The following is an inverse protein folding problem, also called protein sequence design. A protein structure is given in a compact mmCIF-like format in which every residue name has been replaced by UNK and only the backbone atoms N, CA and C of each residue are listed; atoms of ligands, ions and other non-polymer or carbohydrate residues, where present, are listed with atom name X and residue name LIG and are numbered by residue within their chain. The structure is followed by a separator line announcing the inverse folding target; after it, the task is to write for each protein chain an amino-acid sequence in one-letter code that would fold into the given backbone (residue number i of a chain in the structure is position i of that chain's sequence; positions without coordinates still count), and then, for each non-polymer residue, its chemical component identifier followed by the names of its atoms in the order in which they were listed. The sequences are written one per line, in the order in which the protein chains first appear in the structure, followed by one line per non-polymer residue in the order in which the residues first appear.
data_IF_897283604444
#
_entry.id   IF_897283604444
#
_cell.length_a   1.000
_cell.length_b   1.000
_cell.length_c   1.000
_cell.angle_alpha   90.00
_cell.angle_beta   90.00
_cell.angle_gamma   90.00
#
_symmetry.space_group_name_H-M   'P 1'
#
loop_
_entity.id
_entity.type
_entity.pdbx_description
1 polymer ?
#
# COMPACT_ATOMS: atom_id res chain seq x y z
N UNK A 1 -29.67 -11.53 -2.45
CA UNK A 1 -28.36 -10.87 -2.42
C UNK A 1 -27.58 -10.97 -1.59
N UNK A 2 -26.50 -11.98 -2.02
CA UNK A 2 -25.39 -12.31 -1.16
C UNK A 2 -24.64 -11.45 -0.97
N UNK A 3 -23.88 -10.83 0.06
CA UNK A 3 -22.85 -9.75 0.79
C UNK A 3 -21.46 -10.38 -0.44
N UNK A 4 -20.62 -9.41 -0.56
CA UNK A 4 -19.25 -9.66 -1.44
C UNK A 4 -18.27 -10.18 -0.38
N UNK A 5 -17.93 -11.44 -0.78
CA UNK A 5 -16.77 -11.73 0.31
C UNK A 5 -15.74 -10.81 0.67
N UNK A 6 -15.53 -10.26 1.71
CA UNK A 6 -14.24 -9.23 2.32
C UNK A 6 -12.55 -9.88 1.51
N UNK A 7 -12.10 -9.12 1.05
CA UNK A 7 -10.81 -9.34 0.57
C UNK A 7 -10.17 -9.69 1.61
N UNK A 8 -8.94 -10.81 1.25
CA UNK A 8 -8.00 -11.44 2.15
C UNK A 8 -6.93 -12.19 0.98
N UNK A 9 -5.70 -12.60 1.72
CA UNK A 9 -4.82 -13.62 0.95
C UNK A 9 -5.89 -14.65 0.31
N UNK A 10 -5.33 -15.11 -0.89
CA UNK A 10 -5.32 -16.32 -1.45
C UNK A 10 -5.16 -17.76 -0.52
N UNK A 11 -5.82 -18.50 -0.78
CA UNK A 11 -5.41 -19.82 0.10
C UNK A 11 -3.94 -20.38 -0.40
N UNK A 12 -4.30 -20.29 -1.65
CA UNK A 12 -2.95 -20.69 -2.31
C UNK A 12 -1.88 -18.99 -2.88
N UNK A 13 -0.60 -19.07 -2.43
CA UNK A 13 0.28 -18.31 -2.24
C UNK A 13 0.08 -17.42 -3.76
N UNK A 14 0.03 -16.17 -3.97
CA UNK A 14 0.37 -15.54 -5.14
C UNK A 14 2.09 -15.02 -5.66
N UNK A 15 2.78 -15.50 -6.18
CA UNK A 15 4.21 -14.79 -6.70
C UNK A 15 3.64 -13.66 -7.82
N UNK A 16 4.05 -12.63 -6.61
CA UNK A 16 3.85 -11.13 -7.71
C UNK A 16 5.03 -10.40 -7.53
N UNK A 17 5.62 -9.96 -8.69
CA UNK A 17 6.49 -9.35 -8.63
C UNK A 17 6.91 -7.70 -8.53
N UNK A 18 7.73 -7.50 -7.31
CA UNK A 18 6.85 -6.09 -6.54
C UNK A 18 8.03 -4.95 -7.19
N UNK A 19 9.19 -5.83 -7.73
CA UNK A 19 9.94 -5.18 -8.36
C UNK A 19 9.87 -3.23 -9.52
N UNK A 20 8.51 -3.29 -10.15
CA UNK A 20 8.33 -2.30 -10.76
C UNK A 20 7.76 -1.53 -10.21
N UNK A 21 7.06 -2.06 -8.52
CA UNK A 21 6.56 -0.71 -7.91
C UNK A 21 7.50 -0.50 -7.04
N UNK A 22 8.71 -0.42 -6.62
CA UNK A 22 9.52 -0.29 -5.63
C UNK A 22 9.77 1.36 -5.51
N UNK A 23 10.03 2.08 -3.98
CA UNK A 23 10.24 3.62 -4.79
C UNK A 23 9.46 4.08 -3.44
N UNK A 24 9.00 5.28 -4.19
CA UNK A 24 8.20 6.47 -2.96
C UNK A 24 7.43 6.95 -3.72
N UNK A 25 6.13 7.13 -3.14
CA UNK A 25 5.15 7.58 -3.66
C UNK A 25 5.01 8.55 -2.97
N UNK A 26 4.37 10.03 -2.94
CA UNK A 26 4.05 11.33 -1.85
C UNK A 26 2.42 11.91 -2.11
N UNK A 27 2.11 12.31 -1.30
CA UNK A 27 1.04 13.38 -1.10
C UNK A 27 1.14 14.12 0.25
N UNK A 28 0.30 14.99 -0.18
CA UNK A 28 -0.10 15.94 1.34
C UNK A 28 -0.66 14.88 2.55
N UNK A 29 0.56 15.37 3.52
CA UNK A 29 0.21 14.75 4.82
C UNK A 29 1.16 13.51 4.93
N UNK A 30 1.58 12.16 3.61
CA UNK A 30 1.81 10.92 3.80
C UNK A 30 2.97 11.14 2.70
N UNK A 31 3.95 9.97 3.11
CA UNK A 31 5.19 9.35 1.94
C UNK A 31 5.02 7.77 2.32
N UNK A 32 4.54 7.38 1.25
CA UNK A 32 4.45 6.02 1.29
C UNK A 32 5.97 5.79 0.67
N UNK A 33 6.76 4.36 1.22
CA UNK A 33 7.44 3.64 0.35
C UNK A 33 7.19 2.07 0.00
N UNK A 34 7.55 1.79 -1.11
CA UNK A 34 7.21 0.24 -1.64
C UNK A 34 8.73 -0.41 -1.06
N UNK A 35 9.17 -1.30 -0.64
CA UNK A 35 10.69 -1.67 -0.16
C UNK A 35 10.54 -3.39 -0.83
N UNK A 36 12.00 -3.53 -0.89
CA UNK A 36 12.09 -5.05 -1.31
C UNK A 36 12.04 -5.67 -0.08
N UNK A 37 11.41 -6.25 -0.34
CA UNK A 37 10.48 -7.57 0.77
C UNK A 37 9.80 -7.57 0.68
N UNK A 38 7.99 -7.22 -0.24
CA UNK A 38 7.12 -6.22 -0.40
C UNK A 38 6.87 -6.04 1.07
N UNK A 39 7.06 -4.91 1.38
CA UNK A 39 6.99 -4.00 2.48
C UNK A 39 6.03 -2.54 2.34
N UNK A 40 5.02 -2.17 2.85
CA UNK A 40 4.42 -0.52 2.35
C UNK A 40 5.11 -0.55 3.73
N UNK A 41 6.09 0.75 3.91
CA UNK A 41 6.19 1.76 4.98
C UNK A 41 5.52 3.05 4.35
N UNK A 42 4.81 3.45 5.58
CA UNK A 42 3.91 5.06 5.52
C UNK A 42 4.50 5.40 6.73
N UNK A 43 4.79 7.17 6.04
CA UNK A 43 5.41 7.67 7.52
C UNK A 43 4.30 8.99 7.05
N UNK A 44 3.51 9.57 8.45
CA UNK A 44 2.56 10.75 8.36
C UNK A 44 3.93 11.79 8.54
N UNK A 45 3.64 13.09 7.57
CA UNK A 45 4.43 14.03 7.83
C UNK A 45 3.47 15.17 8.21
N UNK A 46 4.32 16.27 8.14
CA UNK A 46 3.89 17.67 8.52
C UNK A 46 3.74 17.44 9.68
N UNK A 47 2.84 18.63 10.60
CA UNK A 47 2.30 19.14 12.04
C UNK A 47 2.03 17.98 12.95
N UNK A 48 1.46 17.43 12.00
CA UNK A 48 0.78 16.37 12.63
C UNK A 48 1.37 14.96 12.97
N UNK A 49 2.61 14.62 12.35
CA UNK A 49 3.68 14.01 12.81
C UNK A 49 4.42 13.70 13.95
N UNK A 50 4.15 15.52 14.36
CA UNK A 50 5.01 15.79 15.56
C UNK A 50 3.58 15.44 16.98
N UNK A 51 3.00 14.89 17.11
CA UNK A 51 1.36 14.59 17.59
C UNK A 51 1.04 12.63 18.11
N UNK A 52 1.94 12.56 17.00
CA UNK A 52 2.29 10.80 17.12
C UNK A 52 3.05 10.30 17.83
N UNK A 53 2.84 9.33 18.63
CA UNK A 53 3.71 8.26 19.41
C UNK A 53 4.82 7.69 18.65
N UNK A 54 4.21 7.51 17.16
CA UNK A 54 5.13 6.51 15.95
C UNK A 54 4.67 7.45 14.58
N UNK A 55 5.16 7.94 13.87
CA UNK A 55 4.63 8.48 12.63
C UNK A 55 5.14 7.48 11.30
N UNK A 56 5.71 6.71 11.37
CA UNK A 56 6.11 5.63 10.52
C UNK A 56 5.62 3.99 10.90
N UNK A 57 4.89 3.75 9.95
CA UNK A 57 4.78 2.10 10.29
C UNK A 57 5.18 1.15 9.03
N UNK A 58 5.76 0.43 9.12
CA UNK A 58 5.76 -0.74 8.26
C UNK A 58 4.87 -1.74 7.91
N UNK A 59 4.58 -2.06 7.07
CA UNK A 59 3.31 -3.13 6.54
C UNK A 59 3.50 -4.32 6.01
N UNK A 60 4.21 -5.44 6.16
CA UNK A 60 4.16 -6.77 5.34
C UNK A 60 3.03 -6.59 4.19
N UNK A 61 3.75 -6.86 3.14
CA UNK A 61 2.42 -7.27 1.77
C UNK A 61 2.05 -8.36 1.22
N UNK A 62 0.62 -9.03 1.18
CA UNK A 62 0.48 -10.11 0.55
C UNK A 62 0.34 -9.92 -0.42
N UNK A 63 0.67 -10.80 -1.49
CA UNK A 63 0.10 -10.72 -2.83
C UNK A 63 -1.13 -11.27 -2.97
N UNK A 64 -2.19 -10.78 -3.63
CA UNK A 64 -3.30 -11.18 -3.97
C UNK A 64 -3.35 -11.74 -5.59
N UNK A 65 -3.11 -10.32 -6.61
CA UNK A 65 -2.69 -10.32 -7.89
C UNK A 65 -1.48 -9.97 -8.33
N UNK A 66 -0.83 -9.96 -9.60
CA UNK A 66 -0.05 -9.17 -9.66
C UNK A 66 0.75 -7.53 -9.96
N UNK A 67 -0.83 -7.10 -9.61
CA UNK A 67 -0.73 -5.67 -8.60
C UNK A 67 -1.15 -5.25 -8.15
N UNK A 68 -1.84 -6.32 -7.04
CA UNK A 68 -2.71 -6.18 -6.02
C UNK A 68 -1.96 -6.76 -4.85
N UNK A 69 -1.96 -5.77 -3.58
CA UNK A 69 -1.65 -6.63 -2.28
C UNK A 69 -2.75 -6.28 -1.37
N UNK A 70 -1.98 -7.07 -0.12
CA UNK A 70 -2.96 -6.48 0.78
C UNK A 70 -2.29 -6.54 1.86
N UNK A 71 -2.73 -5.52 3.48
CA UNK A 71 -1.70 -5.57 4.40
C UNK A 71 -2.64 -5.33 5.30
N UNK A 72 -2.26 -5.81 6.35
CA UNK A 72 -3.57 -5.82 7.94
C UNK A 72 -2.29 -5.06 9.30
N UNK A 73 -2.79 -3.73 8.90
CA UNK A 73 -2.28 -2.82 10.12
C UNK A 73 -2.87 -3.70 11.81
N UNK A 74 -1.89 -3.95 12.81
CA UNK A 74 -2.51 -4.60 13.99
C UNK A 74 -3.66 -4.28 14.89
N UNK A 75 -4.14 -3.21 13.90
CA UNK A 75 -5.26 -2.42 14.51
C UNK A 75 -6.49 -3.26 13.88
N UNK A 76 -6.48 -3.29 12.53
CA UNK A 76 -7.34 -3.73 11.84
C UNK A 76 -7.84 -5.22 11.93
N UNK A 77 -9.27 -5.38 11.57
CA UNK A 77 -9.76 -6.45 11.82
C UNK A 77 -10.11 -7.20 10.48
N UNK A 78 -9.75 -6.16 9.05
CA UNK A 78 -9.70 -6.12 7.74
C UNK A 78 -8.59 -6.50 7.29
N UNK A 79 -8.50 -6.79 5.90
CA UNK A 79 -7.39 -6.82 4.99
C UNK A 79 -7.51 -5.23 3.92
N UNK A 80 -6.25 -4.59 4.21
CA UNK A 80 -7.41 -2.84 3.47
C UNK A 80 -5.54 -3.25 1.78
N UNK A 81 -6.64 -3.13 0.82
CA UNK A 81 -5.55 -3.12 -0.47
C UNK A 81 -4.97 -2.06 -0.52
N UNK A 82 -3.53 -2.57 -1.41
CA UNK A 82 -2.40 -1.74 -2.30
C UNK A 82 -2.18 -2.47 -3.53
N UNK A 83 -3.54 -0.73 -4.07
CA UNK A 83 -2.94 -1.60 -5.74
C UNK A 83 -2.45 -0.66 -6.21
N UNK A 84 -1.61 -1.06 -7.52
CA UNK A 84 -0.50 -0.43 -8.28
C UNK A 84 -1.11 -0.33 -9.66
N UNK A 85 -1.11 0.82 -10.35
CA UNK A 85 -1.53 0.97 -11.81
C UNK A 85 -0.22 1.64 -12.32
N UNK A 86 -0.26 2.02 -13.53
CA UNK A 86 0.13 3.10 -14.55
C UNK A 86 -0.80 3.68 -15.03
N UNK A 87 -0.76 5.11 -15.24
CA UNK A 87 -1.78 5.77 -16.36
C UNK A 87 -1.25 5.58 -17.41
N UNK A 88 -2.10 6.56 -18.32
CA UNK A 88 -1.82 6.50 -19.97
C UNK A 88 -0.62 7.17 -20.51
N UNK A 89 -0.12 8.31 -19.39
CA UNK A 89 1.43 8.75 -19.80
C UNK A 89 2.46 8.34 -18.88
N UNK A 90 2.52 7.07 -18.32
CA UNK A 90 3.35 6.69 -17.80
C UNK A 90 3.55 6.30 -16.21
N UNK A 91 2.76 7.53 -15.70
CA UNK A 91 2.71 7.93 -14.28
C UNK A 91 2.60 6.51 -13.41
N UNK A 92 3.31 6.18 -12.37
CA UNK A 92 2.49 5.10 -11.44
C UNK A 92 2.01 5.48 -10.61
N UNK A 93 1.29 4.96 -9.51
CA UNK A 93 0.52 4.98 -8.71
C UNK A 93 0.31 3.84 -7.59
N UNK A 94 0.31 4.12 -6.56
CA UNK A 94 -0.37 3.09 -5.84
C UNK A 94 -1.37 3.98 -4.69
N UNK A 95 -2.47 3.07 -5.02
CA UNK A 95 -3.95 3.18 -4.26
C UNK A 95 -3.69 2.28 -3.09
N UNK A 96 -3.55 3.59 -1.61
CA UNK A 96 -3.51 2.68 -0.29
C UNK A 96 -4.16 3.92 0.18
N UNK A 97 -5.41 3.46 1.28
CA UNK A 97 -6.42 4.36 2.11
C UNK A 97 -6.87 5.55 1.86
N UNK A 98 -7.55 4.80 0.60
CA UNK A 98 -9.11 5.68 0.09
C UNK A 98 -8.46 6.36 -1.09
N UNK A 99 -7.25 6.51 -1.37
CA UNK A 99 -6.32 7.80 -1.90
C UNK A 99 -5.22 7.16 -2.91
N UNK A 100 -5.42 7.53 -4.13
CA UNK A 100 -3.84 7.38 -5.13
C UNK A 100 -3.23 8.36 -4.45
N UNK A 101 -1.98 7.72 -4.61
CA UNK A 101 -0.59 8.61 -4.50
C UNK A 101 0.40 8.07 -5.65
N UNK A 102 0.67 9.12 -6.71
CA UNK A 102 1.66 9.22 -6.98
C UNK A 102 3.22 8.71 -6.57
N UNK A 103 4.05 8.11 -7.82
CA UNK A 103 5.31 8.22 -7.54
C UNK A 103 6.27 8.68 -7.59
N UNK A 104 6.48 9.24 -6.59
CA UNK A 104 7.49 10.54 -7.29
C UNK A 104 9.39 10.32 -7.12
N UNK A 105 10.17 10.72 -7.86
CA UNK A 105 11.50 10.66 -8.24
C UNK A 105 11.59 9.93 -9.89
#
# INVERSE_FOLDING_TARGET
MALPTPLAPPAVPVEADITPWLGTYERSSVRMEVLDGPVLRTTVTGPLAKLLPQATTELPMTAVAPDLYVVRPPESQTWIPVTFYTLPDGARYVHHGVRATPKVG
#
